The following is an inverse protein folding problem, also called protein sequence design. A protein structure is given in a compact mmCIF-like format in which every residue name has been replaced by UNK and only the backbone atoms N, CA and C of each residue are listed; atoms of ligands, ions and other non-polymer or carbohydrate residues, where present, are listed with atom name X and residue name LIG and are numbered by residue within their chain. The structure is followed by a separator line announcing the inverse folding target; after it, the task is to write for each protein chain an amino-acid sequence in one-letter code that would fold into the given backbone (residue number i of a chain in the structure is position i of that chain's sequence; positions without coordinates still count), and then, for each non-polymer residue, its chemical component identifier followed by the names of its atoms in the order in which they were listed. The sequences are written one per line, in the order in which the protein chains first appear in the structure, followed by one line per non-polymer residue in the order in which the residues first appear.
data_IF_738001532646
#
_entry.id   IF_738001532646
#
_cell.length_a   1.000
_cell.length_b   1.000
_cell.length_c   1.000
_cell.angle_alpha   90.00
_cell.angle_beta   90.00
_cell.angle_gamma   90.00
#
_symmetry.space_group_name_H-M   'P 1'
#
loop_
_entity.id
_entity.type
_entity.pdbx_description
1 polymer ?
#
# COMPACT_ATOMS: atom_id res chain seq x y z
N UNK A 1 -7.75 37.58 -42.12
CA UNK A 1 -8.47 36.62 -40.84
C UNK A 1 -8.87 34.81 -41.59
N UNK A 2 -8.18 34.35 -40.85
CA UNK A 2 -7.86 33.72 -39.75
C UNK A 2 -7.06 32.83 -39.59
N UNK A 3 -5.62 32.61 -38.92
CA UNK A 3 -4.21 32.07 -38.51
C UNK A 3 -5.55 31.00 -37.65
N UNK A 4 -5.52 29.93 -38.46
CA UNK A 4 -5.88 28.69 -37.13
C UNK A 4 -4.31 28.85 -36.22
N UNK A 5 -4.49 28.50 -35.23
CA UNK A 5 -3.98 28.14 -33.88
C UNK A 5 -4.50 27.07 -33.77
N UNK A 6 -3.72 25.77 -33.70
CA UNK A 6 -3.94 24.80 -33.13
C UNK A 6 -2.96 24.59 -32.38
N UNK A 7 -4.04 24.46 -31.19
CA UNK A 7 -3.26 24.10 -29.49
C UNK A 7 -3.16 23.09 -29.91
N UNK A 8 -2.25 22.02 -29.69
CA UNK A 8 -1.39 20.59 -29.71
C UNK A 8 -1.63 20.56 -27.97
N UNK A 9 -3.09 20.88 -27.30
CA UNK A 9 -3.00 19.83 -25.84
C UNK A 9 -2.00 18.92 -25.36
N UNK A 10 -0.63 19.21 -25.25
CA UNK A 10 0.14 18.42 -24.70
C UNK A 10 -0.50 18.08 -23.50
N UNK A 11 -1.25 16.85 -22.89
CA UNK A 11 -0.92 16.69 -21.93
C UNK A 11 0.06 15.67 -21.12
N UNK A 12 1.04 16.92 -20.79
CA UNK A 12 1.94 16.61 -19.95
C UNK A 12 1.25 16.43 -18.57
N UNK A 13 0.55 15.08 -18.41
CA UNK A 13 0.34 14.78 -17.20
C UNK A 13 1.11 14.68 -16.11
N UNK A 14 1.69 15.89 -15.69
CA UNK A 14 2.53 16.03 -14.02
C UNK A 14 2.30 14.45 -13.65
N UNK A 15 3.43 13.86 -13.65
CA UNK A 15 3.62 12.75 -12.86
C UNK A 15 3.46 13.06 -11.65
N UNK A 16 2.88 13.10 -11.05
CA UNK A 16 2.44 13.53 -9.53
C UNK A 16 3.38 12.20 -8.78
N UNK A 17 4.97 11.80 -8.83
CA UNK A 17 5.65 11.30 -8.52
C UNK A 17 6.50 11.84 -7.29
N UNK A 18 5.87 13.02 -6.82
CA UNK A 18 6.17 12.89 -5.07
C UNK A 18 6.00 12.12 -4.58
N UNK A 19 6.40 10.42 -3.78
CA UNK A 19 5.54 9.78 -3.54
C UNK A 19 5.69 10.86 -1.63
N UNK A 20 4.43 9.85 -0.74
CA UNK A 20 4.07 10.52 0.27
C UNK A 20 5.24 11.18 1.19
N UNK A 21 5.97 12.06 1.30
CA UNK A 21 7.03 11.73 2.59
C UNK A 21 5.97 11.74 3.76
N UNK A 22 6.20 10.45 4.48
CA UNK A 22 6.04 9.90 5.50
C UNK A 22 7.15 10.84 6.69
N UNK A 23 6.16 11.65 7.83
CA UNK A 23 7.67 11.43 8.89
C UNK A 23 8.08 10.79 9.32
N UNK A 24 9.73 10.23 9.32
CA UNK A 24 10.54 9.60 10.30
C UNK A 24 10.28 8.05 9.46
N UNK A 25 10.02 8.38 8.02
CA UNK A 25 10.36 7.33 7.07
C UNK A 25 11.46 6.61 7.13
N UNK A 26 11.57 5.08 6.50
CA UNK A 26 13.22 4.96 6.51
C UNK A 26 12.93 4.23 4.83
N UNK A 27 11.53 4.16 4.21
CA UNK A 27 11.04 3.66 2.75
C UNK A 27 11.44 5.21 1.96
N UNK A 28 12.22 5.03 0.93
CA UNK A 28 12.50 6.23 -0.36
C UNK A 28 10.92 6.21 -0.89
N UNK A 29 10.91 7.32 -1.45
CA UNK A 29 9.96 7.47 -2.54
C UNK A 29 9.54 6.76 -3.87
N UNK A 30 10.80 5.89 -4.40
CA UNK A 30 11.03 5.26 -5.20
C UNK A 30 10.27 3.86 -4.84
N UNK A 31 10.78 2.94 -3.64
CA UNK A 31 10.44 1.77 -3.13
C UNK A 31 9.18 2.03 -2.70
N UNK A 32 8.08 3.11 -2.15
CA UNK A 32 6.86 2.85 -2.27
C UNK A 32 6.24 3.29 -3.15
N UNK A 33 6.84 3.91 -4.19
CA UNK A 33 6.16 3.89 -5.59
C UNK A 33 6.14 2.35 -6.22
N UNK A 34 7.01 1.38 -6.50
CA UNK A 34 7.41 0.27 -6.47
C UNK A 34 6.50 -0.34 -6.00
N UNK A 35 6.33 -0.19 -4.70
CA UNK A 35 5.16 -1.20 -4.03
C UNK A 35 3.61 -0.44 -4.21
N UNK A 36 3.34 0.33 -4.34
CA UNK A 36 2.06 1.30 -4.83
C UNK A 36 2.04 0.36 -6.06
N UNK A 37 2.77 0.70 -7.42
CA UNK A 37 2.57 -0.01 -8.52
C UNK A 37 2.35 -1.67 -8.79
N UNK A 38 2.69 -2.19 -7.66
CA UNK A 38 2.57 -3.89 -7.94
C UNK A 38 1.19 -3.75 -7.24
N UNK A 39 0.56 -3.00 -6.02
CA UNK A 39 -0.86 -3.42 -5.79
C UNK A 39 -1.56 -2.90 -6.85
N UNK A 40 -1.44 -1.96 -7.57
CA UNK A 40 -1.97 -1.24 -8.22
C UNK A 40 -2.46 -2.26 -9.51
N UNK A 41 -1.25 -2.52 -9.99
CA UNK A 41 -1.51 -3.76 -10.85
C UNK A 41 -2.18 -4.68 -10.83
N UNK A 42 -2.30 -5.32 -9.54
CA UNK A 42 -2.85 -6.49 -9.13
C UNK A 42 -4.41 -6.56 -8.71
N UNK A 43 -4.64 -5.08 -8.64
CA UNK A 43 -6.10 -4.72 -8.02
C UNK A 43 -6.98 -4.01 -8.99
N UNK A 44 -6.48 -4.08 -10.42
CA UNK A 44 -7.28 -3.46 -11.52
C UNK A 44 -7.74 -2.29 -11.14
N UNK A 45 -9.46 -2.33 -11.35
CA UNK A 45 -9.74 -0.91 -11.14
C UNK A 45 -9.99 -0.41 -9.44
N UNK A 46 -9.34 -1.24 -8.45
CA UNK A 46 -9.57 -1.04 -6.94
C UNK A 46 -8.76 -0.39 -6.86
N UNK A 47 -8.27 1.08 -6.51
CA UNK A 47 -7.53 1.91 -6.23
C UNK A 47 -6.86 2.35 -4.96
N UNK A 48 -5.66 1.84 -4.66
CA UNK A 48 -4.83 1.54 -3.15
C UNK A 48 -4.24 2.60 -3.08
N UNK A 49 -3.84 3.13 -2.10
CA UNK A 49 -3.19 4.59 -1.92
C UNK A 49 -2.33 4.27 -0.26
N UNK A 50 -0.21 4.96 -0.27
CA UNK A 50 -0.02 4.87 0.27
C UNK A 50 -0.83 5.67 1.75
N UNK A 51 -0.52 5.41 2.77
CA UNK A 51 -1.17 6.34 4.29
C UNK A 51 -0.03 5.87 5.72
N UNK A 52 0.49 7.10 5.61
CA UNK A 52 1.56 7.50 6.54
C UNK A 52 1.39 7.18 8.06
N UNK A 53 0.12 6.92 8.30
CA UNK A 53 -0.17 6.19 9.23
C UNK A 53 -0.08 4.99 9.83
N UNK A 54 -0.57 4.06 8.18
CA UNK A 54 -0.64 3.10 8.58
C UNK A 54 1.35 2.22 8.40
N UNK A 55 2.30 3.02 7.92
CA UNK A 55 3.72 2.94 7.40
C UNK A 55 3.82 3.14 9.10
N UNK A 56 3.94 4.12 9.84
CA UNK A 56 3.99 4.07 11.24
C UNK A 56 4.09 2.88 12.20
N UNK A 57 2.44 2.37 12.04
CA UNK A 57 2.22 1.35 12.29
C UNK A 57 3.16 -0.42 11.99
N UNK A 58 3.78 0.11 10.82
CA UNK A 58 4.21 -1.07 10.66
C UNK A 58 5.70 -0.84 10.95
N UNK A 59 6.20 0.48 10.77
CA UNK A 59 7.58 0.92 11.39
C UNK A 59 7.38 0.46 13.34
N UNK A 60 6.56 0.96 13.88
CA UNK A 60 6.32 0.41 15.21
C UNK A 60 6.41 -0.97 15.36
N UNK A 61 6.21 -1.72 14.70
CA UNK A 61 6.89 -3.17 14.80
C UNK A 61 7.89 -4.22 14.70
N UNK A 62 8.97 -3.46 14.13
CA UNK A 62 10.17 -3.63 13.94
C UNK A 62 11.40 -2.74 15.08
N UNK A 63 11.19 -3.16 16.17
CA UNK A 63 11.68 -2.65 17.09
C UNK A 63 12.76 -4.04 17.50
N UNK A 64 14.10 -3.66 17.34
CA UNK A 64 15.38 -4.81 17.38
C UNK A 64 15.28 -5.21 16.80
N UNK A 65 15.66 -7.26 16.76
CA UNK A 65 15.96 -7.93 16.09
C UNK A 65 14.76 -8.47 15.22
N UNK A 66 13.60 -8.61 15.53
CA UNK A 66 12.15 -9.46 15.74
C UNK A 66 11.19 -8.23 15.06
N UNK A 67 10.61 -9.16 14.24
CA UNK A 67 9.38 -8.55 14.22
C UNK A 67 8.03 -8.57 15.30
N UNK A 68 7.61 -7.70 15.42
CA UNK A 68 5.69 -7.94 16.53
C UNK A 68 5.30 -7.32 16.42
N UNK A 69 4.87 -7.86 15.68
CA UNK A 69 2.73 -7.97 15.32
C UNK A 69 1.54 -7.55 16.59
N UNK A 70 1.91 -8.22 17.67
CA UNK A 70 0.66 -8.29 18.35
C UNK A 70 -0.06 -7.22 18.70
N UNK A 71 0.80 -6.18 18.68
CA UNK A 71 0.00 -4.98 19.10
C UNK A 71 -0.46 -4.41 17.90
N UNK A 72 -0.69 -4.58 16.47
CA UNK A 72 -1.64 -4.50 15.70
C UNK A 72 -2.93 -4.77 16.17
N UNK A 73 -4.13 -4.23 15.70
CA UNK A 73 -5.29 -4.34 15.92
C UNK A 73 -5.98 -5.52 14.59
N UNK A 74 -6.37 -6.49 14.98
CA UNK A 74 -6.44 -8.01 14.50
C UNK A 74 -7.60 -8.08 13.87
N UNK A 75 -8.78 -7.04 13.26
CA UNK A 75 -9.28 -6.52 12.33
C UNK A 75 -8.32 -5.78 10.79
N UNK A 76 -7.16 -5.50 10.90
CA UNK A 76 -6.18 -5.02 9.88
C UNK A 76 -5.66 -6.12 9.71
N UNK A 77 -5.51 -6.54 8.36
CA UNK A 77 -4.30 -7.16 7.28
C UNK A 77 -3.20 -6.62 7.63
N UNK A 78 -2.28 -7.52 7.70
CA UNK A 78 -0.93 -7.54 8.17
C UNK A 78 -0.15 -8.64 6.92
N UNK A 79 0.88 -8.07 6.15
CA UNK A 79 1.76 -8.88 5.35
C UNK A 79 3.06 -8.71 6.09
N UNK A 80 3.88 -9.71 6.50
CA UNK A 80 5.28 -9.73 6.78
C UNK A 80 6.15 -10.84 6.03
N UNK A 81 7.42 -10.12 5.83
CA UNK A 81 8.52 -11.02 4.95
C UNK A 81 9.86 -10.72 5.70
N UNK A 82 10.57 -12.29 5.82
CA UNK A 82 11.86 -12.07 6.41
C UNK A 82 12.52 -12.89 5.65
N UNK A 83 13.82 -12.12 4.82
CA UNK A 83 14.69 -12.84 4.45
C UNK A 83 16.39 -12.36 4.48
N UNK A 84 17.15 -13.86 4.03
CA UNK A 84 18.62 -13.40 4.21
C UNK A 84 18.75 -13.13 3.03
N UNK A 85 19.65 -12.24 3.03
CA UNK A 85 20.88 -11.29 1.52
C UNK A 85 21.88 -11.94 1.04
N UNK A 86 21.41 -12.22 -0.13
CA UNK A 86 23.07 -12.81 -0.83
C UNK A 86 23.11 -11.56 -1.52
N UNK A 87 22.88 -11.25 -2.49
CA UNK A 87 23.79 -9.43 -3.54
C UNK A 87 22.59 -9.02 -3.96
N UNK A 88 20.89 -9.07 -3.62
CA UNK A 88 19.97 -8.41 -4.42
C UNK A 88 19.91 -6.76 -3.87
N UNK A 89 19.71 -6.07 -4.81
CA UNK A 89 19.07 -4.62 -4.22
C UNK A 89 17.90 -4.17 -3.65
N UNK A 90 17.74 -3.37 -2.55
CA UNK A 90 16.66 -3.23 -1.71
C UNK A 90 15.40 -3.41 -2.78
N UNK A 91 15.00 -2.68 -3.95
CA UNK A 91 14.53 -3.19 -5.08
C UNK A 91 13.86 -4.76 -5.65
N UNK A 92 15.17 -5.40 -5.61
CA UNK A 92 14.91 -6.83 -5.74
C UNK A 92 14.17 -7.62 -4.49
N UNK A 93 14.61 -7.09 -3.34
CA UNK A 93 14.33 -7.89 -1.92
C UNK A 93 12.80 -7.24 -2.08
N UNK A 94 12.39 -6.54 -2.12
CA UNK A 94 10.78 -5.70 -2.27
C UNK A 94 10.28 -6.62 -3.25
N UNK A 95 10.92 -6.89 -5.02
CA UNK A 95 10.45 -7.58 -5.26
C UNK A 95 9.99 -8.81 -5.63
N UNK A 96 10.96 -9.28 -4.68
CA UNK A 96 10.67 -10.95 -4.22
C UNK A 96 9.70 -11.40 -3.17
N UNK A 97 9.93 -10.21 -2.47
CA UNK A 97 8.47 -10.21 -0.81
C UNK A 97 7.32 -10.16 -1.38
N UNK A 98 6.69 -9.15 -2.23
CA UNK A 98 5.27 -8.65 -3.42
C UNK A 98 5.47 -9.95 -4.27
N UNK A 99 6.22 -10.55 -4.66
CA UNK A 99 6.00 -11.81 -5.35
C UNK A 99 5.42 -13.48 -4.44
N UNK A 100 6.18 -12.98 -3.50
CA UNK A 100 5.72 -14.39 -2.62
C UNK A 100 4.45 -14.09 -1.72
N UNK A 101 4.44 -13.01 -1.39
CA UNK A 101 3.12 -12.54 -0.89
C UNK A 101 1.95 -12.94 -1.79
N UNK A 102 1.88 -12.14 -3.07
CA UNK A 102 0.40 -12.63 -4.09
C UNK A 102 0.68 -14.21 -4.74
N UNK A 103 2.04 -14.71 -4.68
CA UNK A 103 1.96 -16.19 -5.66
C UNK A 103 1.74 -17.37 -4.59
N UNK A 104 2.11 -17.23 -3.51
CA UNK A 104 2.55 -18.35 -2.61
C UNK A 104 2.13 -18.13 -1.44
N UNK A 105 1.87 -17.25 -0.98
CA UNK A 105 0.85 -17.10 0.79
C UNK A 105 -0.64 -16.33 0.66
N UNK A 106 -0.83 -17.44 0.53
CA UNK A 106 -2.96 -16.95 0.58
C UNK A 106 -3.14 -16.23 1.30
N UNK A 107 -2.76 -15.81 2.67
CA UNK A 107 -3.11 -14.64 3.81
C UNK A 107 -2.87 -13.63 3.14
N UNK A 108 -1.22 -13.76 2.87
CA UNK A 108 -0.92 -12.16 2.33
C UNK A 108 -1.43 -11.90 1.13
N UNK A 109 -2.02 -12.87 -0.02
CA UNK A 109 -2.52 -12.14 -1.34
C UNK A 109 -4.23 -11.70 -0.94
N UNK A 110 -4.70 -12.67 0.12
CA UNK A 110 -6.15 -11.82 0.45
C UNK A 110 -6.02 -10.48 0.93
N UNK A 111 -4.91 -10.34 1.53
CA UNK A 111 -4.49 -8.92 2.06
C UNK A 111 -4.45 -7.61 0.91
N UNK A 112 -3.24 -8.19 -0.07
CA UNK A 112 -3.01 -7.55 -1.04
C UNK A 112 -3.78 -7.31 -2.07
N UNK A 113 -4.94 -8.60 -1.89
CA UNK A 113 -5.95 -8.20 -3.06
C UNK A 113 -7.40 -7.67 -2.75
N UNK A 114 -7.66 -7.61 -1.65
CA UNK A 114 -9.07 -7.05 -0.91
C UNK A 114 -9.37 -5.66 -1.29
N UNK A 115 -10.68 -5.78 -1.96
CA UNK A 115 -11.05 -4.62 -2.76
C UNK A 115 -11.64 -3.59 -1.85
N UNK A 116 -12.11 -4.22 -0.19
CA UNK A 116 -12.13 -3.05 0.64
C UNK A 116 -11.14 -1.77 0.86
N UNK A 117 -10.24 -2.48 1.17
CA UNK A 117 -8.81 -1.95 1.62
C UNK A 117 -8.38 -0.62 0.66
N UNK A 118 -8.87 0.75 0.80
CA UNK A 118 -8.35 1.45 0.02
C UNK A 118 -6.68 2.30 0.60
N UNK A 119 -6.49 1.79 1.47
CA UNK A 119 -5.40 2.14 2.26
C UNK A 119 -4.02 1.04 2.68
N UNK A 120 -3.18 1.31 2.48
CA UNK A 120 -1.87 0.27 3.51
C UNK A 120 -0.74 1.13 3.30
N UNK A 121 0.08 0.83 4.37
CA UNK A 121 1.38 1.41 4.88
C UNK A 121 2.38 0.71 4.79
N UNK A 122 3.60 0.54 4.55
CA UNK A 122 4.62 -0.78 4.63
C UNK A 122 5.71 0.40 5.67
N UNK A 123 7.03 -0.80 6.14
CA UNK A 123 7.92 -0.39 6.53
C UNK A 123 8.94 -1.41 6.42
N UNK A 124 10.28 -0.85 5.78
CA UNK A 124 11.22 -2.13 5.31
C UNK A 124 12.33 -1.61 6.66
N UNK A 125 13.00 -2.84 6.89
CA UNK A 125 14.81 -2.67 7.61
C UNK A 125 15.82 -3.47 6.56
N UNK A 126 16.33 -2.82 6.12
CA UNK A 126 17.54 -3.37 4.99
C UNK A 126 18.88 -3.62 5.59
N UNK A 127 18.97 -4.70 6.79
CA UNK A 127 20.35 -5.11 7.53
C UNK A 127 21.30 -5.30 6.35
N UNK A 128 22.39 -5.18 7.30
CA UNK A 128 23.62 -6.19 6.44
C UNK A 128 23.28 -7.44 5.81
N UNK A 129 22.68 -8.27 7.01
CA UNK A 129 22.88 -9.76 6.49
C UNK A 129 21.10 -10.23 6.02
N UNK A 130 20.10 -9.09 6.77
CA UNK A 130 19.00 -9.78 6.66
C UNK A 130 18.34 -8.93 5.91
N UNK A 131 16.84 -8.89 5.13
CA UNK A 131 16.07 -7.94 4.96
C UNK A 131 14.55 -8.02 5.56
N UNK A 132 13.40 -7.51 6.08
CA UNK A 132 12.49 -7.16 6.28
C UNK A 132 11.22 -6.12 6.05
N UNK A 133 10.27 -6.72 5.40
CA UNK A 133 8.83 -5.85 4.98
C UNK A 133 8.02 -5.96 5.90
N UNK A 134 7.29 -5.53 6.33
CA UNK A 134 5.90 -5.35 6.81
C UNK A 134 5.12 -4.31 6.31
N UNK A 135 4.09 -4.85 5.75
CA UNK A 135 2.91 -3.92 5.20
C UNK A 135 1.58 -4.50 6.06
N UNK A 136 0.97 -2.94 6.49
CA UNK A 136 -0.48 -2.41 7.19
C UNK A 136 -1.57 -2.45 6.35
N UNK A 137 -2.35 -2.97 6.13
CA UNK A 137 -3.65 -2.80 5.45
C UNK A 137 -5.02 -2.05 6.82
N UNK A 138 -5.69 -1.18 6.27
CA UNK A 138 -6.61 -0.48 6.77
C UNK A 138 -7.20 -2.10 7.20
N UNK A 139 -8.26 -1.25 8.36
CA UNK A 139 -9.43 -2.03 9.03
C UNK A 139 -10.22 -2.55 8.32
N UNK A 140 -10.45 -4.14 8.09
CA UNK A 140 -11.79 -4.62 7.56
C UNK A 140 -12.96 -3.75 8.41
N UNK A 141 -13.56 -2.60 7.77
CA UNK A 141 -14.76 -2.29 7.92
C UNK A 141 -15.53 -3.36 7.36
N UNK A 142 -16.49 -4.07 8.03
CA UNK A 142 -17.43 -4.70 6.97
C UNK A 142 -18.18 -3.01 6.73
N UNK A 143 -18.07 -2.53 4.88
CA UNK A 143 -18.79 -1.88 4.62
C UNK A 143 -20.19 -2.17 4.74
N UNK A 144 -20.86 -2.71 5.05
CA UNK A 144 -22.12 -3.43 4.83
C UNK A 144 -23.30 -2.34 6.20
N UNK A 145 -22.87 -1.65 6.52
CA UNK A 145 -23.98 -0.89 7.15
C UNK A 145 -23.48 1.16 7.23
N UNK A 146 -22.75 1.22 5.95
CA UNK A 146 -22.62 2.91 5.66
C UNK A 146 -23.28 2.85 4.47
N UNK A 147 -23.72 1.71 3.56
CA UNK A 147 -24.33 1.73 2.68
C UNK A 147 -26.09 1.36 2.90
N UNK A 148 -26.04 1.70 4.23
CA UNK A 148 -27.99 1.60 4.41
C UNK A 148 -28.10 2.56 5.16
N UNK A 149 -27.43 3.50 5.51
CA UNK A 149 -28.05 4.91 5.78
C UNK A 149 -27.94 5.81 5.05
N UNK A 150 -27.10 6.03 3.85
CA UNK A 150 -27.63 6.61 2.97
C UNK A 150 -28.48 6.46 1.59
N UNK A 151 -29.45 5.20 1.97
CA UNK A 151 -30.59 4.48 1.60
C UNK A 151 -31.57 4.80 2.39
N UNK A 152 -31.74 5.18 4.05
CA UNK A 152 -32.68 5.73 4.59
C UNK A 152 -33.22 6.74 4.71
N UNK A 153 -32.65 7.94 4.03
CA UNK A 153 -32.97 9.28 3.53
C UNK A 153 -33.72 9.65 2.57
N UNK A 154 -34.02 8.97 1.56
CA UNK A 154 -34.78 8.73 0.83
C UNK A 154 -36.52 8.24 0.74
N UNK A 155 -37.14 8.09 2.00
CA UNK A 155 -38.69 7.93 1.93
C UNK A 155 -38.97 9.20 3.08
N UNK A 156 -39.54 10.46 1.63
CA UNK A 156 -40.36 11.49 1.78
C UNK A 156 -41.54 10.78 2.55
N UNK A 157 -42.23 11.22 3.62
CA UNK A 157 -43.73 11.36 4.12
C UNK A 157 -43.84 12.59 3.15
N UNK A 158 -45.06 11.66 2.43
CA UNK A 158 -46.59 11.94 1.83
C UNK A 158 -47.45 11.50 1.45
#
# INVERSE_FOLDING_TARGET
MSSILVILFLCAGVLLANGQECKGSKVSAEIKNQIVDYHTKHREIHPIEWDCRLEEIARATMKGSEINTSKINKKRGVNVYEIRKEFETEKDLVNRALRRWWSSDLKSRKNMGNKDNKKFGCNIKNGSLWFWIVCVYEKFRLQRFAEFIDNSSCIHDE
#
